data_IF_598961268916
#
_entry.id   IF_598961268916
#
_cell.length_a   1.000
_cell.length_b   1.000
_cell.length_c   1.000
_cell.angle_alpha   90.00
_cell.angle_beta   90.00
_cell.angle_gamma   90.00
#
_symmetry.space_group_name_H-M   'P 1'
#
loop_
_entity.id
_entity.type
_entity.pdbx_description
1 polymer ?
#
# COMPACT_ATOMS: atom_id res chain seq x y z
N UNK A 1 -9.14 7.55 -9.01
CA UNK A 1 -7.81 7.40 -8.15
C UNK A 1 -7.61 6.15 -7.79
N UNK A 2 -6.29 5.27 -7.94
CA UNK A 2 -6.25 4.15 -7.09
C UNK A 2 -5.85 4.17 -5.39
N UNK A 3 -6.43 3.68 -4.70
CA UNK A 3 -6.06 3.44 -3.50
C UNK A 3 -5.73 1.78 -2.81
N UNK A 4 -4.43 2.04 -1.94
CA UNK A 4 -4.37 0.53 -1.37
C UNK A 4 -4.26 0.57 -0.24
N UNK A 5 -4.81 -0.70 0.32
CA UNK A 5 -5.38 -0.69 2.01
C UNK A 5 -3.74 -2.11 2.24
N UNK A 6 -2.63 -1.21 3.17
CA UNK A 6 -1.78 -1.40 3.29
C UNK A 6 -1.36 -1.37 4.99
N UNK A 7 -0.41 -2.52 5.67
CA UNK A 7 -0.61 -2.60 6.79
C UNK A 7 1.00 -2.31 6.68
N UNK A 8 1.72 -1.57 8.17
CA UNK A 8 2.83 -1.79 8.35
C UNK A 8 3.74 -3.20 8.41
N UNK A 9 4.61 -3.79 7.88
CA UNK A 9 5.41 -4.38 7.88
C UNK A 9 6.96 -4.68 8.32
N UNK A 10 6.57 -6.03 8.89
CA UNK A 10 7.92 -6.11 9.88
C UNK A 10 9.43 -6.12 9.48
N UNK A 11 9.06 -6.16 8.11
CA UNK A 11 10.23 -5.66 7.66
C UNK A 11 10.93 -4.49 7.08
N UNK A 12 10.18 -3.60 7.32
CA UNK A 12 10.50 -2.14 7.27
C UNK A 12 9.73 -1.83 5.90
N UNK A 13 8.51 -1.69 5.70
CA UNK A 13 7.90 -1.69 4.62
C UNK A 13 6.35 -1.52 4.76
N UNK A 14 5.85 -1.96 3.44
CA UNK A 14 4.08 -1.75 3.89
C UNK A 14 3.73 -2.58 2.83
N UNK A 15 2.99 -3.96 3.31
CA UNK A 15 2.38 -4.86 2.62
C UNK A 15 1.04 -4.53 1.83
N UNK A 16 0.47 -4.49 0.67
CA UNK A 16 -0.61 -4.30 0.10
C UNK A 16 -1.60 -5.31 0.30
N UNK A 17 -2.63 -5.28 0.68
CA UNK A 17 -3.70 -6.45 0.64
C UNK A 17 -4.91 -6.50 -0.23
N UNK A 18 -5.53 -4.87 -0.79
CA UNK A 18 -6.13 -4.60 -1.07
C UNK A 18 -5.80 -3.17 -2.30
N UNK A 19 -6.54 -3.67 -3.00
CA UNK A 19 -6.76 -2.43 -3.73
C UNK A 19 -8.05 -1.96 -4.74
N UNK A 20 -8.46 -0.62 -4.62
CA UNK A 20 -9.22 -0.19 -4.60
C UNK A 20 -9.37 0.89 -5.67
N UNK A 21 -10.54 1.39 -6.83
CA UNK A 21 -9.98 2.45 -7.90
C UNK A 21 -11.59 3.06 -7.31
N UNK A 22 -11.67 4.26 -6.88
CA UNK A 22 -12.54 5.40 -6.37
C UNK A 22 -11.95 6.38 -6.43
N UNK A 23 -13.16 7.67 -6.45
CA UNK A 23 -13.09 9.41 -6.64
C UNK A 23 -12.64 9.67 -5.52
N UNK A 24 -12.75 9.16 -4.40
CA UNK A 24 -12.09 9.74 -2.46
C UNK A 24 -11.89 8.37 -1.87
N UNK A 25 -11.02 8.92 -0.93
CA UNK A 25 -10.50 7.86 -0.12
C UNK A 25 -11.75 6.68 0.46
N UNK A 26 -11.70 5.75 0.47
CA UNK A 26 -12.45 4.56 0.79
C UNK A 26 -12.67 4.91 2.37
N UNK A 27 -13.73 5.16 2.47
CA UNK A 27 -14.37 5.34 4.42
C UNK A 27 -14.40 3.91 4.96
N UNK A 28 -14.65 2.91 4.37
CA UNK A 28 -13.87 1.28 4.99
C UNK A 28 -13.25 1.33 5.49
N UNK A 29 -12.59 1.40 7.09
CA UNK A 29 -11.75 0.93 7.66
C UNK A 29 -11.75 -0.43 8.29
N UNK A 30 -10.88 -1.61 8.04
CA UNK A 30 -10.47 -2.88 9.12
C UNK A 30 -10.59 -2.53 10.13
N UNK A 31 -12.07 -1.95 11.23
CA UNK A 31 -11.52 -1.30 12.86
C UNK A 31 -10.86 -2.60 13.31
N UNK A 32 -10.94 -3.78 13.21
CA UNK A 32 -10.57 -5.26 14.02
C UNK A 32 -8.66 -5.35 13.94
N UNK A 33 -7.77 -4.44 13.12
CA UNK A 33 -6.62 -4.92 12.98
C UNK A 33 -5.72 -3.60 12.97
N UNK A 34 -5.09 -2.79 14.15
CA UNK A 34 -4.59 -2.13 13.99
C UNK A 34 -3.59 -1.75 13.26
N UNK A 35 -3.25 -0.74 12.64
CA UNK A 35 -2.09 -0.55 11.56
C UNK A 35 -2.34 -0.63 10.64
N UNK A 36 -3.79 -0.57 9.64
CA UNK A 36 -4.61 -0.72 8.42
C UNK A 36 -4.67 0.73 8.00
N UNK A 37 -4.42 1.48 6.80
CA UNK A 37 -4.67 2.43 6.15
C UNK A 37 -4.62 2.55 4.99
N UNK A 38 -5.72 3.25 3.60
CA UNK A 38 -5.84 3.47 2.39
C UNK A 38 -4.72 4.24 2.48
N UNK A 39 -4.12 4.03 1.15
CA UNK A 39 -3.12 5.22 0.51
C UNK A 39 -3.57 5.41 -0.94
N UNK A 40 -3.18 6.77 -1.39
CA UNK A 40 -3.53 6.85 -2.68
C UNK A 40 -2.22 6.56 -3.53
N UNK A 41 -2.51 5.85 -4.61
CA UNK A 41 -1.77 5.05 -5.57
C UNK A 41 -1.82 6.33 -6.73
N UNK A 42 -0.63 6.03 -7.49
CA UNK A 42 -0.56 7.04 -8.44
C UNK A 42 -1.55 6.29 -9.68
N UNK A 43 -2.39 6.20 -10.66
CA UNK A 43 -2.99 5.53 -12.01
C UNK A 43 -1.62 4.84 -12.61
N UNK A 44 -0.17 5.47 -12.83
CA UNK A 44 0.49 4.79 -13.84
C UNK A 44 1.45 3.91 -12.91
N UNK A 45 1.24 4.36 -11.77
CA UNK A 45 2.21 2.92 -10.61
C UNK A 45 1.00 1.74 -10.91
N UNK A 46 2.34 0.34 -10.86
CA UNK A 46 1.62 -0.94 -11.11
C UNK A 46 1.81 -1.42 -9.36
N UNK A 47 0.43 -1.40 -8.60
CA UNK A 47 0.49 -1.88 -7.65
C UNK A 47 -0.29 -3.53 -7.63
N UNK A 48 0.39 -4.50 -7.04
CA UNK A 48 -0.58 -5.57 -7.02
C UNK A 48 -0.40 -6.11 -5.15
N UNK A 49 -1.89 -6.66 -5.38
CA UNK A 49 -2.01 -7.52 -3.44
C UNK A 49 -0.41 -8.30 -3.63
N UNK A 50 0.05 -8.69 -2.23
CA UNK A 50 1.09 -8.91 -1.85
C UNK A 50 2.15 -8.17 -2.01
N UNK A 51 2.11 -7.26 -2.98
CA UNK A 51 3.58 -6.44 -2.39
C UNK A 51 3.98 -5.68 -1.68
N UNK A 52 4.84 -5.87 -0.79
CA UNK A 52 5.76 -4.97 0.07
C UNK A 52 6.51 -3.78 -0.55
N UNK A 53 5.96 -2.57 -0.17
CA UNK A 53 6.62 -1.19 -0.46
C UNK A 53 7.98 -0.93 0.50
N UNK A 54 8.78 -0.46 0.29
CA UNK A 54 9.69 -0.16 1.30
C UNK A 54 10.07 1.21 1.14
N UNK A 55 10.12 1.83 2.15
CA UNK A 55 10.24 3.27 2.78
C UNK A 55 10.47 4.08 4.31
N UNK A 56 10.92 4.59 4.34
CA UNK A 56 10.73 5.27 5.78
C UNK A 56 9.86 6.19 6.10
N UNK A 57 9.07 7.21 5.27
CA UNK A 57 8.39 8.13 5.58
C UNK A 57 7.39 7.86 4.55
N UNK A 58 6.11 8.19 4.42
CA UNK A 58 4.68 7.44 3.61
C UNK A 58 4.43 8.75 3.04
N UNK A 59 4.60 10.00 2.49
CA UNK A 59 4.40 10.72 1.59
C UNK A 59 4.38 9.85 0.13
N UNK A 60 3.66 10.36 -0.63
CA UNK A 60 3.34 9.51 -1.87
C UNK A 60 4.51 9.28 -2.77
N UNK A 61 4.66 8.36 -3.41
CA UNK A 61 5.41 7.80 -3.68
C UNK A 61 6.75 8.75 -4.69
N UNK A 62 7.74 9.81 -3.95
CA UNK A 62 9.07 10.14 -4.23
C UNK A 62 9.53 9.20 -5.07
N UNK A 63 9.69 9.58 -6.88
CA UNK A 63 10.52 8.26 -7.65
C UNK A 63 11.70 7.81 -6.99
N UNK A 64 11.69 6.68 -7.02
CA UNK A 64 12.89 5.92 -5.56
C UNK A 64 12.33 4.60 -5.18
N UNK A 65 11.72 4.19 -4.98
CA UNK A 65 10.98 3.35 -4.09
C UNK A 65 10.98 1.73 -4.83
N UNK A 66 11.91 0.90 -3.72
CA UNK A 66 12.65 -0.47 -4.46
C UNK A 66 11.33 -1.43 -4.01
N UNK A 67 10.26 -2.15 -5.62
CA UNK A 67 8.95 -2.42 -5.16
C UNK A 67 9.90 -4.03 -5.04
N UNK A 68 10.42 -4.16 -3.76
CA UNK A 68 10.65 -6.05 -4.04
C UNK A 68 9.20 -6.84 -4.12
N UNK A 69 9.29 -7.91 -5.04
CA UNK A 69 8.46 -9.13 -4.92
C UNK A 69 8.54 -10.10 -4.74
N UNK A 70 9.73 -10.34 -3.58
CA UNK A 70 10.15 -11.47 -2.88
C UNK A 70 9.46 -12.56 -2.46
N UNK A 71 8.61 -13.76 -3.56
CA UNK A 71 8.05 -14.73 -3.31
C UNK A 71 7.37 -15.16 -1.72
N UNK A 72 6.51 -14.93 -1.25
CA UNK A 72 5.25 -15.31 -0.49
C UNK A 72 5.27 -16.72 -1.30
N UNK A 73 6.78 -17.74 -1.24
CA UNK A 73 6.27 -19.30 -0.90
C UNK A 73 5.97 -19.65 0.22
#
# INVERSE_FOLDING_TARGET
>A
MKWALVMESSVHGFYVSEIMESEGKPDYHPTHLRGWRWIAINQAEEVRVGDIWHGQSFHPPEVGQEKDHSSLK
#
